data_IF_165961046374
#
_entry.id   IF_165961046374
#
_cell.length_a   1.000
_cell.length_b   1.000
_cell.length_c   1.000
_cell.angle_alpha   90.00
_cell.angle_beta   90.00
_cell.angle_gamma   90.00
#
_symmetry.space_group_name_H-M   'P 1'
#
loop_
_entity.id
_entity.type
_entity.pdbx_description
1 polymer ?
#
# COMPACT_ATOMS: atom_id res chain seq x y z
N UNK A 1 -12.03 7.58 15.96
CA UNK A 1 -11.63 6.48 17.06
C UNK A 1 -11.10 5.16 15.86
N UNK A 2 -12.28 5.28 14.56
CA UNK A 2 -12.24 3.95 13.95
C UNK A 2 -10.88 3.70 13.26
N UNK A 3 -9.82 4.53 13.19
CA UNK A 3 -8.20 4.94 12.86
C UNK A 3 -7.35 5.30 13.85
N UNK A 4 -6.35 4.70 14.19
CA UNK A 4 -5.33 4.60 15.50
C UNK A 4 -3.41 4.59 14.41
N UNK A 5 -3.22 5.49 14.78
CA UNK A 5 -1.55 5.15 14.56
C UNK A 5 -1.59 6.34 13.56
N UNK A 6 -2.20 7.29 13.41
CA UNK A 6 -2.18 8.68 12.64
C UNK A 6 -1.64 9.92 13.48
N UNK A 7 -0.91 10.55 13.27
CA UNK A 7 -0.49 11.45 13.66
C UNK A 7 -1.05 12.81 13.27
N UNK A 8 -1.66 13.30 12.04
CA UNK A 8 -2.03 14.20 11.75
C UNK A 8 -3.48 13.90 10.94
N UNK A 9 -3.39 12.94 9.65
CA UNK A 9 -4.85 13.03 8.83
C UNK A 9 -4.30 11.74 8.44
N UNK A 10 -5.34 11.22 7.73
CA UNK A 10 -5.36 9.51 7.43
C UNK A 10 -5.95 9.72 5.69
N UNK A 11 -5.40 9.22 4.95
CA UNK A 11 -5.72 9.16 3.22
C UNK A 11 -6.22 8.18 2.96
N UNK A 12 -7.60 7.92 2.86
CA UNK A 12 -8.11 6.34 2.48
C UNK A 12 -8.44 6.53 1.36
N UNK A 13 -7.61 5.32 0.33
CA UNK A 13 -8.22 5.11 -0.98
C UNK A 13 -8.82 3.80 -1.18
N UNK A 14 -9.85 3.83 -2.43
CA UNK A 14 -10.17 2.26 -2.70
C UNK A 14 -10.13 2.14 -4.09
N UNK A 15 -10.00 1.15 -4.19
CA UNK A 15 -10.47 0.17 -5.82
C UNK A 15 -11.99 1.20 -6.11
N UNK A 16 -12.37 1.44 -7.66
CA UNK A 16 -13.71 1.73 -8.02
C UNK A 16 -14.30 -0.34 -7.47
N UNK A 17 -15.69 -0.13 -7.04
CA UNK A 17 -16.11 -1.15 -6.76
C UNK A 17 -16.89 -2.20 -7.44
N UNK A 18 -17.33 -1.70 -9.01
CA UNK A 18 -17.45 -2.24 -10.30
C UNK A 18 -16.89 -1.47 -11.44
N UNK A 19 -16.47 -2.06 -12.19
CA UNK A 19 -16.01 -1.74 -13.83
C UNK A 19 -17.00 -1.24 -14.21
N UNK A 20 -17.56 -0.09 -15.35
CA UNK A 20 -18.24 -0.11 -15.81
C UNK A 20 -18.28 -0.85 -17.61
N UNK A 21 -17.00 -1.52 -17.95
CA UNK A 21 -17.40 -1.99 -19.32
C UNK A 21 -15.99 -2.97 -18.66
N UNK A 22 -15.49 -4.02 -19.59
CA UNK A 22 -14.70 -4.66 -20.00
C UNK A 22 -13.46 -3.57 -20.75
N UNK A 23 -12.44 -3.49 -20.26
CA UNK A 23 -11.57 -2.78 -21.70
C UNK A 23 -9.87 -2.83 -20.98
N UNK A 24 -9.60 -2.50 -22.11
CA UNK A 24 -7.63 -3.21 -22.92
C UNK A 24 -7.49 -1.68 -22.83
N UNK A 25 -5.99 -1.11 -21.53
CA UNK A 25 -5.62 0.16 -21.87
C UNK A 25 -4.12 -0.28 -21.79
N UNK A 26 -3.70 0.47 -22.86
CA UNK A 26 -2.14 0.07 -23.50
C UNK A 26 -1.75 1.89 -23.18
N UNK A 27 -0.48 1.75 -22.58
CA UNK A 27 0.03 3.27 -22.33
C UNK A 27 1.78 3.56 -22.46
N UNK A 28 2.19 4.37 -23.47
CA UNK A 28 3.16 4.37 -24.23
C UNK A 28 3.75 5.58 -23.43
N UNK A 29 4.91 5.75 -22.79
CA UNK A 29 6.03 7.38 -22.03
C UNK A 29 7.26 6.84 -22.99
N UNK A 30 7.98 8.15 -22.72
CA UNK A 30 9.26 8.28 -23.33
C UNK A 30 9.78 7.54 -22.96
N UNK A 31 9.92 6.66 -21.18
CA UNK A 31 10.69 6.00 -20.43
C UNK A 31 10.30 4.72 -19.94
N UNK A 32 8.74 4.53 -20.43
CA UNK A 32 8.66 3.30 -20.68
C UNK A 32 7.08 2.62 -20.90
N UNK A 33 6.37 2.17 -20.65
CA UNK A 33 4.77 1.48 -20.99
C UNK A 33 4.13 0.67 -19.80
N UNK A 34 2.71 0.83 -20.25
CA UNK A 34 1.76 -0.62 -19.49
C UNK A 34 0.93 -1.01 -20.39
N UNK A 35 0.48 -1.94 -19.85
CA UNK A 35 -0.71 -2.40 -20.13
C UNK A 35 -1.45 -3.10 -18.86
N UNK A 36 -3.25 -2.34 -19.15
CA UNK A 36 -4.20 -2.68 -18.15
C UNK A 36 -5.50 -3.86 -19.14
N UNK A 37 -5.64 -4.40 -18.08
CA UNK A 37 -7.16 -5.34 -18.60
C UNK A 37 -8.16 -5.53 -17.61
N UNK A 38 -9.46 -4.91 -17.87
CA UNK A 38 -10.09 -5.64 -17.49
C UNK A 38 -11.43 -6.51 -18.06
N UNK A 39 -11.19 -7.39 -17.07
CA UNK A 39 -12.69 -8.57 -17.67
C UNK A 39 -13.90 -8.19 -16.45
N UNK A 40 -14.71 -8.71 -17.17
CA UNK A 40 -16.41 -8.25 -16.56
C UNK A 40 -17.17 -9.50 -16.80
N UNK A 41 -17.19 -10.13 -15.63
CA UNK A 41 -18.58 -11.36 -15.81
C UNK A 41 -19.67 -10.73 -15.02
N UNK A 42 -21.00 -11.34 -15.21
CA UNK A 42 -21.86 -10.94 -14.32
C UNK A 42 -21.90 -10.44 -13.05
N UNK A 43 -21.70 -10.90 -11.92
CA UNK A 43 -20.90 -10.38 -10.42
C UNK A 43 -19.62 -10.38 -10.12
N UNK A 44 -18.73 -10.68 -11.37
CA UNK A 44 -17.52 -10.97 -10.89
C UNK A 44 -16.58 -9.91 -11.73
N UNK A 45 -15.78 -9.35 -11.51
CA UNK A 45 -14.61 -9.06 -12.55
C UNK A 45 -12.88 -9.21 -11.95
N UNK A 46 -12.25 -8.88 -12.83
CA UNK A 46 -10.92 -8.50 -12.86
C UNK A 46 -10.39 -7.56 -13.21
N UNK A 47 -9.70 -6.87 -12.51
CA UNK A 47 -8.54 -6.11 -13.57
C UNK A 47 -7.19 -6.32 -12.80
N UNK A 48 -6.54 -6.21 -13.87
CA UNK A 48 -4.83 -6.70 -14.23
C UNK A 48 -4.12 -5.46 -14.89
N UNK A 49 -3.12 -4.85 -14.57
CA UNK A 49 -2.08 -3.98 -14.48
C UNK A 49 -0.70 -4.26 -14.58
N UNK A 50 0.43 -4.19 -15.73
CA UNK A 50 1.36 -3.94 -15.80
C UNK A 50 2.23 -3.02 -16.39
N UNK A 51 3.42 -2.44 -15.74
CA UNK A 51 3.79 -1.53 -16.70
C UNK A 51 5.47 -1.83 -15.83
N UNK A 52 6.69 -1.17 -17.33
CA UNK A 52 7.86 -1.05 -16.86
C UNK A 52 8.00 0.49 -17.47
N UNK A 53 9.26 0.80 -16.75
CA UNK A 53 9.62 2.00 -16.63
C UNK A 53 11.38 2.19 -16.67
N UNK A 54 12.33 2.23 -17.56
CA UNK A 54 13.56 2.58 -17.22
C UNK A 54 14.10 3.99 -17.73
N UNK A 55 15.46 4.37 -17.30
CA UNK A 55 15.71 5.79 -18.13
C UNK A 55 16.88 5.30 -18.77
N UNK A 56 16.91 4.07 -19.39
CA UNK A 56 18.16 3.45 -20.31
C UNK A 56 18.42 3.70 -21.74
N UNK A 57 16.64 4.19 -22.17
CA UNK A 57 16.86 4.79 -23.74
C UNK A 57 17.19 6.29 -23.62
N UNK A 58 16.90 7.20 -22.52
CA UNK A 58 16.63 8.12 -22.52
C UNK A 58 18.23 8.48 -22.25
N UNK A 59 18.94 7.63 -21.50
CA UNK A 59 20.27 8.19 -21.18
C UNK A 59 21.59 7.68 -22.38
N UNK A 60 20.85 6.91 -23.19
CA UNK A 60 21.63 6.75 -24.42
C UNK A 60 21.76 7.67 -25.41
N UNK A 61 20.51 8.94 -25.33
CA UNK A 61 20.70 10.03 -26.42
C UNK A 61 21.08 11.53 -25.59
N UNK A 62 20.78 11.32 -23.88
CA UNK A 62 21.17 12.64 -23.58
C UNK A 62 21.91 12.07 -22.38
N UNK A 63 23.38 13.08 -22.48
CA UNK A 63 24.67 12.73 -21.10
C UNK A 63 23.78 13.45 -20.05
N UNK A 64 24.08 12.87 -18.79
CA UNK A 64 23.63 12.55 -17.42
C UNK A 64 25.09 13.43 -16.94
N UNK A 65 24.65 14.41 -16.12
CA UNK A 65 25.85 14.95 -14.75
C UNK A 65 26.47 13.48 -14.60
N UNK A 66 25.49 12.18 -13.63
CA UNK A 66 25.96 11.09 -13.30
C UNK A 66 26.32 9.47 -13.68
N UNK A 67 26.79 9.38 -13.63
CA UNK A 67 27.45 7.92 -14.14
C UNK A 67 26.44 6.93 -13.30
N UNK A 68 26.25 6.16 -14.42
CA UNK A 68 24.77 5.66 -14.19
C UNK A 68 25.64 3.59 -14.63
N UNK A 69 25.75 3.28 -13.42
CA UNK A 69 26.57 1.83 -13.57
C UNK A 69 24.94 1.11 -13.76
N UNK A 70 23.83 1.45 -13.25
CA UNK A 70 22.59 0.82 -14.04
C UNK A 70 21.85 1.68 -13.87
N UNK A 71 20.99 2.58 -15.19
CA UNK A 71 20.26 2.78 -15.32
C UNK A 71 18.96 2.27 -14.22
N UNK A 72 17.95 3.96 -13.90
CA UNK A 72 17.11 3.45 -13.79
C UNK A 72 15.78 2.34 -14.26
N UNK A 73 15.38 1.64 -13.11
CA UNK A 73 14.73 0.61 -13.87
C UNK A 73 13.37 0.21 -12.87
N UNK A 74 11.84 0.15 -13.41
CA UNK A 74 10.77 -0.33 -12.03
C UNK A 74 10.18 -1.01 -12.86
N UNK A 75 9.16 -2.35 -12.12
CA UNK A 75 8.71 -2.96 -12.67
C UNK A 75 7.86 -3.25 -11.76
N UNK A 76 6.62 -2.95 -12.26
CA UNK A 76 5.11 -3.07 -11.24
C UNK A 76 3.81 -3.39 -11.88
N UNK A 77 3.51 -4.18 -11.53
CA UNK A 77 1.73 -4.99 -11.38
C UNK A 77 1.07 -4.73 -10.11
N UNK A 78 -0.25 -5.08 -10.90
CA UNK A 78 -1.51 -5.22 -9.66
C UNK A 78 -2.64 -5.86 -10.20
N UNK A 79 -3.10 -6.89 -9.50
CA UNK A 79 -4.52 -7.31 -9.61
C UNK A 79 -5.89 -6.81 -8.95
N UNK A 80 -6.81 -6.61 -9.09
CA UNK A 80 -8.05 -6.50 -8.32
C UNK A 80 -9.13 -7.14 -8.79
N UNK A 81 -10.02 -8.09 -7.59
CA UNK A 81 -10.60 -9.17 -8.69
C UNK A 81 -11.56 -8.70 -6.71
N UNK A 82 -13.44 -8.85 -7.97
CA UNK A 82 -13.91 -8.10 -7.22
C UNK A 82 -15.10 -9.21 -7.53
N UNK A 83 -15.90 -9.60 -6.14
CA UNK A 83 -17.43 -10.25 -6.48
C UNK A 83 -18.29 -9.93 -5.59
N UNK A 84 -19.17 -9.36 -6.26
CA UNK A 84 -20.80 -8.86 -5.70
C UNK A 84 -21.55 -10.02 -5.50
N UNK A 85 -21.96 -10.11 -4.02
CA UNK A 85 -22.75 -10.73 -3.71
C UNK A 85 -24.55 -10.01 -3.75
N UNK A 86 -25.55 -10.81 -2.84
CA UNK A 86 -26.84 -9.69 -2.89
C UNK A 86 -26.94 -8.74 -1.51
N UNK A 87 -26.14 -9.40 -1.22
CA UNK A 87 -25.79 -8.05 0.27
C UNK A 87 -24.78 -7.58 0.69
N UNK A 88 -23.69 -7.93 -0.39
CA UNK A 88 -22.39 -7.48 0.13
C UNK A 88 -21.33 -7.17 -1.23
N UNK A 89 -20.22 -6.98 -0.93
CA UNK A 89 -19.01 -7.13 -1.77
C UNK A 89 -17.68 -7.49 -0.97
N UNK A 90 -16.88 -8.42 -2.08
CA UNK A 90 -15.80 -8.78 -1.63
C UNK A 90 -14.62 -8.05 -2.59
N UNK A 91 -13.31 -7.66 -1.83
CA UNK A 91 -12.65 -7.12 -3.32
C UNK A 91 -11.31 -7.76 -2.40
N UNK A 92 -10.50 -8.02 -3.42
CA UNK A 92 -9.33 -8.83 -3.51
C UNK A 92 -8.23 -7.81 -4.25
N UNK A 93 -7.21 -7.17 -3.75
CA UNK A 93 -6.17 -6.58 -4.54
C UNK A 93 -4.47 -6.88 -4.41
N UNK A 94 -3.95 -7.18 -5.06
CA UNK A 94 -2.75 -7.39 -4.73
C UNK A 94 -1.51 -6.61 -5.83
N UNK A 95 -0.87 -5.90 -5.31
CA UNK A 95 0.53 -5.31 -6.12
C UNK A 95 1.70 -5.78 -5.57
N UNK A 96 2.59 -6.04 -6.30
CA UNK A 96 4.04 -6.22 -6.98
C UNK A 96 4.59 -5.01 -7.76
N UNK A 97 5.93 -4.17 -7.02
CA UNK A 97 6.61 -3.69 -7.41
C UNK A 97 8.20 -4.21 -6.96
N UNK A 98 8.88 -3.62 -8.40
CA UNK A 98 10.72 -3.72 -7.77
C UNK A 98 11.42 -2.74 -8.94
N UNK A 99 12.18 -1.75 -7.83
CA UNK A 99 12.67 -0.77 -8.27
C UNK A 99 14.36 -0.77 -8.48
N UNK A 100 14.98 -0.77 -9.53
CA UNK A 100 16.42 -0.71 -9.39
C UNK A 100 17.95 0.02 -9.69
N UNK A 101 18.26 0.96 -9.32
CA UNK A 101 19.12 1.69 -10.18
C UNK A 101 20.74 1.39 -9.22
N UNK A 102 20.98 2.39 -9.79
CA UNK A 102 22.92 2.55 -9.33
C UNK A 102 23.45 3.52 -9.72
N UNK A 103 24.45 4.52 -9.42
CA UNK A 103 25.15 5.73 -9.67
C UNK A 103 25.67 6.40 -9.21
N UNK A 104 26.83 6.69 -9.46
CA UNK A 104 27.56 7.71 -8.90
C UNK A 104 27.96 9.35 -9.19
N UNK A 105 27.65 10.09 -8.26
CA UNK A 105 27.27 11.36 -8.64
C UNK A 105 28.48 12.08 -8.57
N UNK A 106 28.74 12.94 -8.87
CA UNK A 106 29.72 14.11 -8.59
C UNK A 106 29.80 14.74 -7.38
N UNK A 107 30.61 14.73 -6.64
CA UNK A 107 30.81 15.69 -5.10
C UNK A 107 31.99 16.77 -5.08
N UNK A 108 32.08 17.51 -4.61
CA UNK A 108 32.97 18.43 -4.67
C UNK A 108 34.67 17.75 -3.66
N UNK A 109 34.17 17.42 -2.48
CA UNK A 109 34.69 16.79 -1.54
C UNK A 109 35.00 15.20 -1.33
N UNK A 110 34.41 14.10 -2.96
CA UNK A 110 35.24 13.41 -2.95
C UNK A 110 35.46 12.94 -4.31
N UNK A 111 36.40 12.90 -4.53
CA UNK A 111 37.00 13.09 -6.03
C UNK A 111 36.74 11.85 -6.82
N UNK A 112 36.24 10.73 -6.33
CA UNK A 112 35.94 9.78 -6.99
C UNK A 112 34.68 9.75 -7.19
N UNK A 113 33.25 11.21 -6.75
CA UNK A 113 32.09 10.85 -6.40
C UNK A 113 31.47 10.14 -5.50
N UNK A 114 30.12 10.07 -5.22
CA UNK A 114 29.23 9.27 -4.30
C UNK A 114 28.71 8.98 -5.10
N UNK A 115 28.60 7.14 -4.56
CA UNK A 115 27.81 6.09 -5.53
C UNK A 115 26.61 5.70 -4.10
N UNK A 116 25.36 6.03 -4.93
CA UNK A 116 24.76 5.37 -4.60
C UNK A 116 23.79 4.50 -5.25
N UNK A 117 22.96 3.47 -4.78
CA UNK A 117 22.10 2.21 -5.03
C UNK A 117 21.09 2.10 -4.58
N UNK A 118 19.95 1.75 -5.19
CA UNK A 118 19.00 1.31 -4.73
C UNK A 118 18.12 0.35 -5.27
N UNK A 119 17.71 -0.77 -4.31
CA UNK A 119 17.45 -2.07 -5.08
C UNK A 119 15.76 -2.68 -4.18
N UNK A 120 14.89 -2.36 -4.54
CA UNK A 120 13.36 -2.25 -4.13
C UNK A 120 12.68 -3.21 -4.32
N UNK A 121 12.17 -3.70 -3.52
CA UNK A 121 10.73 -5.21 -3.98
C UNK A 121 9.80 -5.38 -3.09
N UNK A 122 8.72 -4.79 -3.35
CA UNK A 122 7.58 -4.80 -2.29
C UNK A 122 6.33 -5.96 -3.10
N UNK A 123 5.69 -6.59 -2.25
CA UNK A 123 4.65 -7.18 -2.38
C UNK A 123 3.18 -6.61 -1.39
N UNK A 124 2.34 -5.98 -1.76
CA UNK A 124 0.85 -6.26 -0.97
C UNK A 124 0.07 -6.85 -1.17
N UNK A 125 -0.78 -7.02 -0.74
CA UNK A 125 -2.00 -8.16 -0.58
C UNK A 125 -2.68 -7.01 0.42
N UNK A 126 -4.38 -7.21 0.22
CA UNK A 126 -4.82 -6.83 0.29
C UNK A 126 -6.67 -7.42 0.58
N UNK A 127 -7.44 -8.18 0.70
CA UNK A 127 -8.78 -8.49 1.31
C UNK A 127 -9.70 -7.71 1.75
N UNK A 128 -11.26 -7.33 1.19
CA UNK A 128 -12.09 -6.24 2.10
C UNK A 128 -13.13 -7.08 1.91
N UNK A 129 -14.21 -7.40 2.83
CA UNK A 129 -15.60 -7.70 2.54
C UNK A 129 -15.99 -6.65 2.94
N UNK A 130 -17.43 -6.14 2.55
CA UNK A 130 -18.43 -5.08 3.05
C UNK A 130 -19.87 -5.77 2.46
N UNK A 131 -20.79 -6.03 3.85
CA UNK A 131 -22.08 -5.99 3.57
C UNK A 131 -23.08 -5.86 4.36
N UNK A 132 -24.37 -6.18 3.81
CA UNK A 132 -25.64 -6.01 4.99
C UNK A 132 -25.74 -7.32 5.24
N UNK A 133 -25.38 -7.44 6.90
CA UNK A 133 -25.78 -8.76 7.57
C UNK A 133 -27.28 -9.04 8.38
N UNK A 134 -27.76 -7.70 8.30
CA UNK A 134 -28.98 -7.90 9.01
C UNK A 134 -29.91 -7.10 8.85
N UNK A 135 -30.72 -6.22 9.43
CA UNK A 135 -31.84 -5.23 9.41
C UNK A 135 -30.78 -3.80 10.11
N UNK A 136 -30.37 -2.99 9.03
CA UNK A 136 -29.50 -2.22 9.75
C UNK A 136 -28.33 -2.24 10.31
N UNK A 137 -27.73 -3.41 9.91
CA UNK A 137 -26.79 -4.28 10.37
C UNK A 137 -25.54 -4.27 9.06
N UNK A 138 -24.36 -3.58 8.64
CA UNK A 138 -23.15 -3.79 7.99
C UNK A 138 -22.12 -4.62 9.01
N UNK A 139 -21.51 -5.26 7.86
CA UNK A 139 -20.11 -5.79 8.42
C UNK A 139 -19.29 -5.25 7.47
N UNK A 140 -18.04 -4.87 7.96
CA UNK A 140 -17.05 -4.33 7.07
C UNK A 140 -15.85 -5.38 7.87
N UNK A 141 -15.34 -6.36 6.96
CA UNK A 141 -13.90 -6.83 7.81
C UNK A 141 -12.80 -6.86 6.57
N UNK A 142 -11.40 -6.62 6.87
CA UNK A 142 -10.12 -6.86 6.00
C UNK A 142 -8.91 -7.56 6.42
N UNK A 143 -8.40 -7.79 5.34
CA UNK A 143 -7.08 -8.21 5.97
C UNK A 143 -6.33 -7.87 4.79
N UNK A 144 -4.86 -7.34 5.30
CA UNK A 144 -3.86 -6.60 4.28
C UNK A 144 -2.42 -7.75 5.16
N UNK A 145 -1.43 -7.51 3.58
CA UNK A 145 -0.33 -8.24 4.12
C UNK A 145 0.93 -7.72 3.15
N UNK A 146 1.70 -7.21 4.25
CA UNK A 146 3.00 -6.86 3.00
C UNK A 146 4.57 -7.34 3.38
N UNK A 147 5.19 -7.80 2.27
CA UNK A 147 6.33 -8.38 2.21
C UNK A 147 7.19 -7.10 1.28
N UNK A 148 8.50 -5.70 2.17
CA UNK A 148 8.78 -5.10 1.62
C UNK A 148 10.50 -5.65 2.11
N UNK A 149 11.44 -5.32 0.69
CA UNK A 149 12.91 -5.50 0.85
C UNK A 149 13.34 -4.40 0.56
N UNK A 150 14.56 -3.65 0.87
CA UNK A 150 15.28 -2.88 0.27
C UNK A 150 16.90 -3.19 0.47
N UNK A 151 17.44 -2.68 -0.38
CA UNK A 151 18.65 -2.59 -0.60
C UNK A 151 19.11 -1.16 -0.69
N UNK A 152 19.80 -0.92 0.03
CA UNK A 152 20.14 0.84 -0.06
C UNK A 152 22.26 0.41 -0.18
N UNK A 153 22.74 0.79 -0.98
CA UNK A 153 24.15 1.14 -0.92
C UNK A 153 24.61 2.63 -1.16
N UNK A 154 25.35 3.14 0.12
CA UNK A 154 26.10 4.55 -0.62
C UNK A 154 27.51 4.41 0.03
N UNK A 155 28.12 4.54 -1.39
CA UNK A 155 29.72 4.35 -1.14
C UNK A 155 30.05 2.59 -0.85
N UNK A 156 30.30 2.47 0.37
CA UNK A 156 30.95 1.27 0.99
C UNK A 156 30.11 1.20 2.01
N UNK A 157 28.86 1.70 2.19
CA UNK A 157 27.68 1.38 3.36
C UNK A 157 26.49 0.49 2.66
N UNK A 158 26.36 -0.62 2.78
CA UNK A 158 25.16 -1.55 2.43
C UNK A 158 23.93 -1.87 3.32
N UNK A 159 22.99 -1.00 3.50
CA UNK A 159 21.59 -1.39 4.35
C UNK A 159 20.91 -2.37 3.31
N UNK A 160 20.57 -3.72 4.04
CA UNK A 160 19.11 -4.15 3.73
C UNK A 160 18.45 -3.95 4.96
N UNK A 161 16.85 -3.40 4.86
CA UNK A 161 15.68 -4.17 5.22
C UNK A 161 14.84 -4.47 4.79
N UNK A 162 14.23 -5.22 5.67
CA UNK A 162 13.59 -6.30 5.61
C UNK A 162 12.13 -6.06 6.43
N UNK A 163 10.85 -6.05 5.80
CA UNK A 163 9.60 -5.46 6.44
C UNK A 163 8.74 -6.78 6.42
N UNK A 164 8.04 -6.96 6.99
CA UNK A 164 6.81 -7.98 6.98
C UNK A 164 5.56 -7.18 7.87
N UNK A 165 4.64 -7.42 7.49
CA UNK A 165 3.55 -6.32 7.79
C UNK A 165 2.40 -7.05 7.77
N UNK A 166 1.43 -7.67 8.69
CA UNK A 166 -0.08 -7.67 8.77
C UNK A 166 -1.20 -7.35 9.23
N UNK A 167 -2.06 -6.73 8.54
CA UNK A 167 -3.37 -5.87 9.01
C UNK A 167 -4.42 -6.64 8.82
N UNK A 168 -5.81 -7.01 10.15
CA UNK A 168 -6.18 -7.56 10.32
C UNK A 168 -7.45 -6.32 11.03
N UNK A 169 -8.90 -6.63 10.32
CA UNK A 169 -9.74 -5.64 11.00
C UNK A 169 -11.18 -5.93 10.80
N UNK A 170 -12.07 -5.91 11.60
CA UNK A 170 -13.34 -6.03 11.42
C UNK A 170 -14.04 -5.12 12.57
N UNK A 171 -15.33 -4.47 11.31
CA UNK A 171 -15.96 -3.49 12.30
C UNK A 171 -17.55 -3.87 11.92
N UNK A 172 -18.05 -3.50 12.64
CA UNK A 172 -20.26 -3.94 12.75
C UNK A 172 -20.38 -2.44 13.25
N UNK A 173 -21.21 -1.80 11.86
CA UNK A 173 -21.96 -0.95 12.38
C UNK A 173 -23.42 -1.33 12.18
N UNK A 174 -24.37 -0.76 13.02
CA UNK A 174 -25.52 -0.82 13.75
C UNK A 174 -26.19 0.77 13.08
N UNK A 175 -27.17 0.55 11.83
CA UNK A 175 -28.03 1.59 12.54
C UNK A 175 -29.40 1.60 12.93
N UNK A 176 -29.29 2.34 13.74
CA UNK A 176 -31.01 2.13 15.01
C UNK A 176 -31.62 3.10 14.61
N UNK A 177 -31.39 4.05 13.89
CA UNK A 177 -32.61 5.05 13.22
C UNK A 177 -31.93 5.76 12.19
N UNK A 178 -32.51 6.71 11.44
CA UNK A 178 -31.74 8.01 10.47
C UNK A 178 -31.33 8.86 10.89
N UNK A 179 -30.90 9.31 12.59
CA UNK A 179 -30.20 9.85 13.10
C UNK A 179 -29.54 9.42 13.73
N UNK A 180 -29.57 7.91 14.46
CA UNK A 180 -28.24 7.34 15.18
C UNK A 180 -27.72 5.72 14.33
N UNK A 181 -26.25 6.00 14.55
CA UNK A 181 -25.63 5.09 14.51
C UNK A 181 -24.45 4.75 15.38
N UNK A 182 -24.14 3.63 15.58
CA UNK A 182 -23.11 2.76 16.12
C UNK A 182 -22.59 2.45 15.47
N UNK A 183 -20.91 2.38 15.08
CA UNK A 183 -19.95 1.29 14.67
C UNK A 183 -18.97 0.78 15.91
N UNK A 184 -18.83 -0.41 15.95
CA UNK A 184 -17.63 -1.37 16.73
C UNK A 184 -16.47 -2.16 16.01
N UNK A 185 -15.71 -2.24 16.67
CA UNK A 185 -14.49 -2.61 15.72
C UNK A 185 -14.20 -2.88 16.78
N UNK A 186 -13.29 -4.11 16.03
CA UNK A 186 -11.49 -4.84 16.68
C UNK A 186 -10.29 -4.70 15.26
N UNK A 187 -9.05 -4.42 15.80
CA UNK A 187 -8.43 -3.94 14.60
C UNK A 187 -6.77 -4.76 15.22
N UNK A 188 -5.66 -5.65 14.42
CA UNK A 188 -4.56 -6.21 14.99
C UNK A 188 -3.55 -5.73 13.87
N UNK A 189 -2.37 -5.12 14.76
CA UNK A 189 -1.29 -4.98 13.39
C UNK A 189 0.08 -6.07 14.07
N UNK A 190 0.39 -6.53 12.99
CA UNK A 190 1.36 -7.35 13.25
C UNK A 190 2.34 -6.88 12.49
N UNK A 191 3.98 -6.42 12.71
CA UNK A 191 4.66 -6.29 12.18
C UNK A 191 6.50 -6.72 12.75
N UNK A 192 7.06 -7.11 11.20
CA UNK A 192 8.56 -7.91 11.99
C UNK A 192 9.53 -6.87 10.84
N UNK A 193 10.23 -5.83 11.62
CA UNK A 193 11.05 -5.18 10.83
C UNK A 193 12.71 -5.76 11.32
N UNK A 194 13.52 -6.03 10.25
CA UNK A 194 15.09 -6.42 10.23
C UNK A 194 15.90 -5.33 9.50
N UNK A 195 16.73 -5.00 9.66
CA UNK A 195 17.92 -3.85 8.89
C UNK A 195 19.31 -4.68 9.84
N UNK A 196 19.99 -4.83 8.60
CA UNK A 196 21.24 -5.37 8.22
C UNK A 196 22.03 -4.18 7.73
N UNK A 197 23.13 -3.58 8.40
CA UNK A 197 24.01 -2.74 8.29
C UNK A 197 25.31 -3.31 7.89
N UNK A 198 26.25 -3.15 6.69
CA UNK A 198 27.40 -3.18 6.61
C UNK A 198 28.23 -2.17 5.89
N UNK A 199 29.23 -2.39 6.32
CA UNK A 199 30.71 -1.85 5.42
C UNK A 199 31.80 -2.90 5.97
N UNK A 200 33.17 -1.69 5.32
CA UNK A 200 34.43 -2.93 5.10
C UNK A 200 34.52 -2.86 6.87
N UNK A 201 34.41 -2.22 7.46
CA UNK A 201 35.25 -2.24 8.80
C UNK A 201 34.14 -2.96 10.21
N UNK A 202 32.60 -2.77 9.83
CA UNK A 202 31.84 -2.91 10.75
C UNK A 202 30.23 -3.45 9.97
N UNK A 203 29.86 -4.79 10.54
CA UNK A 203 28.65 -5.12 10.49
C UNK A 203 27.42 -5.12 11.71
N UNK A 204 26.19 -4.61 11.71
CA UNK A 204 25.53 -4.79 12.71
C UNK A 204 24.12 -5.01 12.40
N UNK A 205 23.17 -5.87 13.40
CA UNK A 205 22.02 -5.86 12.52
C UNK A 205 21.11 -5.65 13.93
N UNK A 206 20.03 -4.87 13.40
CA UNK A 206 18.69 -4.49 14.25
C UNK A 206 17.42 -4.80 13.67
N UNK A 207 16.43 -5.66 15.15
CA UNK A 207 15.05 -5.67 14.69
C UNK A 207 14.28 -5.60 15.24
N UNK A 208 13.36 -5.28 15.13
CA UNK A 208 11.90 -5.46 16.01
C UNK A 208 10.76 -6.51 15.62
N UNK A 209 9.99 -6.98 16.40
CA UNK A 209 8.42 -6.71 16.70
C UNK A 209 7.54 -6.28 17.07
N UNK A 210 6.51 -6.10 16.47
CA UNK A 210 5.84 -4.75 17.02
C UNK A 210 3.73 -5.83 16.87
N UNK A 211 3.34 -5.71 17.86
CA UNK A 211 2.15 -6.37 17.60
C UNK A 211 1.01 -5.11 18.94
N UNK A 212 0.09 -4.88 17.90
CA UNK A 212 -0.86 -3.60 18.47
C UNK A 212 -2.23 -4.33 18.30
N UNK A 213 -3.17 -4.49 19.06
CA UNK A 213 -4.70 -4.87 19.28
C UNK A 213 -5.16 -3.16 19.67
N UNK A 214 -6.21 -2.81 18.64
CA UNK A 214 -6.71 -2.02 19.23
C UNK A 214 -8.23 -2.39 18.86
N UNK A 215 -9.03 -1.39 19.91
CA UNK A 215 -10.94 -1.63 20.04
C UNK A 215 -11.12 -0.23 19.63
N UNK A 216 -11.80 0.03 18.86
CA UNK A 216 -13.04 1.08 19.00
C UNK A 216 -14.56 1.42 18.63
N UNK A 217 -14.88 2.45 19.56
CA UNK A 217 -16.64 2.57 19.38
C UNK A 217 -16.90 3.64 18.87
N UNK A 218 -17.57 3.93 17.68
CA UNK A 218 -17.73 5.40 17.36
C UNK A 218 -19.44 5.40 17.11
N UNK A 219 -19.82 6.41 17.11
CA UNK A 219 -21.20 7.26 17.29
C UNK A 219 -21.76 8.02 15.80
N UNK A 220 -22.01 8.07 15.18
CA UNK A 220 -22.88 9.09 14.44
C UNK A 220 -24.26 9.63 15.05
N UNK A 221 -24.82 10.69 15.67
CA UNK A 221 -25.78 11.44 15.87
C UNK A 221 -26.06 12.33 15.38
N UNK A 222 -26.91 12.74 14.39
CA UNK A 222 -27.90 13.70 13.84
C UNK A 222 -28.28 14.43 14.84
N UNK A 223 -28.78 15.41 15.62
CA UNK A 223 -29.72 16.12 16.21
C UNK A 223 -30.72 17.03 15.21
N UNK A 224 -30.13 17.88 14.14
CA UNK A 224 -30.82 18.20 13.46
C UNK A 224 -30.29 18.13 12.51
N UNK A 225 -30.71 19.26 11.04
CA UNK A 225 -29.80 19.52 9.85
C UNK A 225 -29.10 20.60 9.99
N UNK A 226 -28.60 21.30 10.64
CA UNK A 226 -27.68 21.78 10.91
C UNK A 226 -26.66 21.45 12.17
N UNK A 227 -27.00 20.17 13.12
CA UNK A 227 -25.95 19.99 13.95
C UNK A 227 -25.91 18.25 14.17
N UNK A 228 -24.62 18.14 13.76
CA UNK A 228 -24.20 16.52 13.52
C UNK A 228 -23.14 16.31 14.59
N UNK A 229 -23.02 15.02 15.55
CA UNK A 229 -22.06 14.60 16.88
C UNK A 229 -21.39 13.45 16.24
N UNK A 230 -19.92 13.26 15.73
CA UNK A 230 -19.30 12.34 15.89
C UNK A 230 -18.70 12.25 16.89
N UNK A 231 -18.54 11.15 18.08
CA UNK A 231 -18.11 10.41 19.48
C UNK A 231 -17.47 9.41 18.93
N UNK A 232 -16.36 8.78 19.67
CA UNK A 232 -15.89 7.58 19.35
C UNK A 232 -14.52 7.15 20.50
N UNK A 233 -14.20 6.95 20.99
CA UNK A 233 -13.30 6.05 22.20
C UNK A 233 -12.45 4.78 21.24
N UNK A 234 -11.51 4.85 21.41
CA UNK A 234 -10.16 3.80 21.30
C UNK A 234 -9.33 3.50 21.86
N UNK A 235 -9.18 2.12 22.35
CA UNK A 235 -8.37 1.73 23.18
C UNK A 235 -7.01 0.89 22.21
N UNK A 236 -5.31 0.91 22.14
CA UNK A 236 -4.81 0.58 21.94
C UNK A 236 -3.78 -0.60 23.06
N UNK A 237 -3.25 -1.72 22.57
CA UNK A 237 -2.27 -2.14 23.85
C UNK A 237 -1.99 -3.12 22.53
#
# INVERSE_FOLDING_TARGET
AEYGQALSSVLLLSTIDEPMQEATNINIMSAGGGIGHTEKWDTTSLSVNASYITLAPYLAIFNDRNDWEKPFEAVSGEAVFRKKFKNGLFKFYTAFDRTNFELTQEDINVPTGVTFGLKNRNVYTNMRYSGVIGDGLTLDTGASYTVAKTDVLVQENAIQDTENSAHLKVKVKKRFSSRFKLSIGAEQFLTTFEEDFSNPFFADSYGFNNHITGFFVESDIVFSRKFALKAGIRSEY
#
